data_IF_316190320652
#
_entry.id   IF_316190320652
#
_cell.length_a   1.000
_cell.length_b   1.000
_cell.length_c   1.000
_cell.angle_alpha   90.00
_cell.angle_beta   90.00
_cell.angle_gamma   90.00
#
_symmetry.space_group_name_H-M   'P 1'
#
loop_
_entity.id
_entity.type
_entity.pdbx_description
1 polymer ?
#
# COMPACT_ATOMS: atom_id res chain seq x y z
N UNK A 1 20.50 -25.05 4.15
CA UNK A 1 20.06 -24.65 5.16
C UNK A 1 19.96 -23.19 5.86
N UNK A 2 21.12 -22.33 5.29
CA UNK A 2 21.01 -21.14 6.10
C UNK A 2 20.35 -20.22 4.76
N UNK A 3 20.54 -19.95 3.56
CA UNK A 3 20.16 -19.72 2.47
C UNK A 3 18.82 -19.87 2.45
N UNK A 4 18.15 -21.33 2.74
CA UNK A 4 16.93 -21.39 2.49
C UNK A 4 16.12 -20.63 3.90
N UNK A 5 16.52 -20.70 5.32
CA UNK A 5 15.83 -19.72 5.86
C UNK A 5 16.05 -18.09 5.81
N UNK A 6 16.87 -17.66 4.73
CA UNK A 6 16.91 -17.20 4.22
C UNK A 6 16.15 -16.08 3.27
N UNK A 7 15.51 -16.96 2.27
CA UNK A 7 15.01 -17.08 1.41
C UNK A 7 13.48 -17.31 1.80
N UNK A 8 13.33 -18.12 2.65
CA UNK A 8 11.88 -17.86 3.37
C UNK A 8 11.67 -16.41 3.97
N UNK A 9 12.50 -16.27 4.75
CA UNK A 9 12.30 -14.62 5.59
C UNK A 9 12.34 -13.35 4.33
N UNK A 10 12.89 -13.52 3.50
CA UNK A 10 12.62 -12.68 2.52
C UNK A 10 11.14 -12.61 2.06
N UNK A 11 10.46 -14.37 1.09
CA UNK A 11 9.23 -14.05 1.41
C UNK A 11 8.42 -14.20 2.41
N UNK A 12 8.40 -14.16 3.87
CA UNK A 12 7.91 -13.61 4.57
C UNK A 12 7.46 -11.68 4.58
N UNK A 13 8.94 -11.56 4.12
CA UNK A 13 8.73 -9.89 4.50
C UNK A 13 8.36 -9.36 3.05
N UNK A 14 8.20 -10.43 1.69
CA UNK A 14 7.50 -9.52 0.37
C UNK A 14 6.06 -10.36 0.72
N UNK A 15 5.83 -10.70 1.31
CA UNK A 15 4.10 -10.88 1.88
C UNK A 15 3.99 -9.92 2.59
N UNK A 16 4.37 -9.74 3.96
CA UNK A 16 3.75 -8.58 4.50
C UNK A 16 3.99 -7.38 4.41
N UNK A 17 4.75 -6.82 3.25
CA UNK A 17 5.24 -6.05 2.13
C UNK A 17 3.97 -5.66 1.33
N UNK A 18 3.28 -6.97 1.06
CA UNK A 18 2.08 -6.36 -0.05
C UNK A 18 0.76 -5.65 0.64
N UNK A 19 0.89 -5.45 1.30
CA UNK A 19 -0.18 -4.40 2.33
C UNK A 19 0.14 -3.16 1.64
N UNK A 20 1.43 -2.87 1.73
CA UNK A 20 2.35 -1.47 1.73
C UNK A 20 1.80 -1.05 0.24
N UNK A 21 2.34 -2.28 -0.79
CA UNK A 21 1.95 -2.03 -1.94
C UNK A 21 0.95 -1.76 -2.56
N UNK A 22 -0.49 -2.33 -1.96
CA UNK A 22 -1.57 -2.25 -1.82
C UNK A 22 -2.39 -0.56 -1.77
N UNK A 23 -1.63 -0.22 -0.30
CA UNK A 23 -1.82 1.11 0.48
C UNK A 23 -1.39 2.09 -0.48
N UNK A 24 0.12 1.89 -1.20
CA UNK A 24 0.53 2.74 -2.16
C UNK A 24 -0.61 2.71 -3.88
N UNK A 25 -1.00 2.01 -4.43
CA UNK A 25 -1.76 1.65 -5.65
C UNK A 25 -2.93 2.43 -5.19
N UNK A 26 -3.46 2.28 -4.48
CA UNK A 26 -4.91 3.14 -3.97
C UNK A 26 -4.56 4.02 -3.65
N UNK A 27 -3.21 4.95 -3.38
CA UNK A 27 -2.86 6.23 -3.37
C UNK A 27 -3.04 6.97 -4.44
N UNK A 28 -2.00 5.81 -5.00
CA UNK A 28 -1.90 6.43 -7.05
C UNK A 28 -3.12 6.62 -7.67
N UNK A 29 -3.97 5.48 -7.96
CA UNK A 29 -5.33 5.75 -8.22
C UNK A 29 -6.18 6.86 -7.88
N UNK A 30 -5.78 7.02 -6.52
CA UNK A 30 -6.76 8.08 -5.98
C UNK A 30 -6.14 9.61 -6.70
N UNK A 31 -4.72 9.54 -6.59
CA UNK A 31 -4.01 10.85 -7.09
C UNK A 31 -4.68 11.04 -8.13
N UNK A 32 -4.88 9.61 -9.27
CA UNK A 32 -5.09 9.89 -10.94
C UNK A 32 -6.20 10.70 -10.79
N UNK A 33 -7.53 10.05 -10.05
CA UNK A 33 -9.04 10.45 -9.92
C UNK A 33 -8.82 11.86 -10.02
N UNK A 34 -7.82 12.83 -8.61
CA UNK A 34 -7.76 13.86 -8.55
C UNK A 34 -7.58 14.69 -9.83
N UNK A 35 -6.58 14.33 -10.33
CA UNK A 35 -5.66 14.95 -11.53
C UNK A 35 -7.27 15.03 -12.99
N UNK A 36 -8.10 13.95 -13.04
CA UNK A 36 -8.75 14.10 -13.97
C UNK A 36 -9.82 14.54 -13.69
N UNK A 37 -10.28 14.88 -12.05
CA UNK A 37 -11.18 15.91 -11.94
C UNK A 37 -10.48 17.23 -12.28
N UNK A 38 -9.31 17.57 -12.06
CA UNK A 38 -8.43 19.31 -11.90
C UNK A 38 -8.45 19.31 -13.52
N UNK A 39 -8.42 18.42 -14.39
CA UNK A 39 -8.05 18.86 -16.18
C UNK A 39 -9.15 19.08 -16.29
N UNK A 40 -10.30 18.52 -15.59
CA UNK A 40 -11.90 18.58 -16.23
C UNK A 40 -12.55 20.16 -16.19
N UNK A 41 -11.56 20.84 -14.91
CA UNK A 41 -12.07 22.15 -14.22
C UNK A 41 -11.41 22.86 -14.95
N UNK A 42 -10.33 22.54 -15.55
CA UNK A 42 -9.05 23.81 -16.37
C UNK A 42 -8.99 23.66 -17.58
N UNK A 43 -9.48 22.99 -18.55
CA UNK A 43 -9.13 22.52 -19.98
C UNK A 43 -8.27 23.70 -20.07
N UNK A 44 -7.56 23.36 -20.79
CA UNK A 44 -6.14 24.57 -20.96
C UNK A 44 -6.61 25.41 -22.10
N UNK A 45 -6.82 26.77 -21.92
CA UNK A 45 -7.41 28.21 -22.56
C UNK A 45 -6.28 28.00 -23.79
N UNK A 46 -7.04 27.39 -24.44
CA UNK A 46 -6.24 27.54 -26.30
C UNK A 46 -6.87 28.79 -26.31
N UNK A 47 -6.39 29.96 -26.22
CA UNK A 47 -6.23 31.42 -26.62
C UNK A 47 -6.51 31.55 -28.03
N UNK A 48 -7.03 30.75 -29.09
CA UNK A 48 -7.18 30.85 -30.38
C UNK A 48 -8.47 31.12 -30.83
N UNK A 49 -9.31 31.98 -30.58
CA UNK A 49 -10.10 32.51 -31.04
C UNK A 49 -11.36 31.91 -31.84
N UNK A 50 -11.23 30.78 -32.14
CA UNK A 50 -12.35 30.13 -32.81
C UNK A 50 -13.05 28.98 -31.86
N UNK A 51 -14.06 28.83 -31.87
CA UNK A 51 -15.05 27.63 -31.27
C UNK A 51 -14.51 26.57 -32.53
N UNK A 52 -14.19 25.42 -32.58
CA UNK A 52 -13.85 24.59 -33.29
C UNK A 52 -15.05 23.34 -32.63
N UNK A 53 -15.98 22.68 -33.70
CA UNK A 53 -16.46 21.65 -33.11
C UNK A 53 -16.24 20.30 -32.89
N UNK A 54 -15.26 20.10 -32.28
CA UNK A 54 -14.88 18.72 -31.44
C UNK A 54 -14.80 18.48 -30.02
N UNK A 55 -15.09 19.34 -29.66
CA UNK A 55 -15.35 18.73 -27.70
C UNK A 55 -16.34 18.03 -27.53
N UNK A 56 -17.08 17.19 -28.03
CA UNK A 56 -18.04 16.30 -27.30
C UNK A 56 -17.35 15.44 -27.33
N UNK A 57 -16.39 14.25 -28.25
CA UNK A 57 -15.71 13.22 -28.23
C UNK A 57 -15.28 13.07 -27.07
N UNK A 58 -14.54 14.17 -26.80
CA UNK A 58 -12.92 14.14 -25.62
C UNK A 58 -13.88 14.43 -24.96
N UNK A 59 -14.82 14.76 -24.33
CA UNK A 59 -15.54 14.64 -22.98
C UNK A 59 -15.73 13.64 -22.39
N UNK A 60 -16.82 12.69 -23.46
CA UNK A 60 -17.09 11.64 -23.46
C UNK A 60 -15.89 10.06 -22.74
N UNK A 61 -14.82 10.15 -23.46
CA UNK A 61 -14.13 9.67 -23.53
C UNK A 61 -13.42 10.04 -22.36
N UNK A 62 -12.67 11.13 -22.29
CA UNK A 62 -12.65 11.61 -20.58
C UNK A 62 -13.23 10.90 -19.34
N UNK A 63 -14.88 11.24 -19.21
CA UNK A 63 -15.55 10.47 -18.62
C UNK A 63 -15.36 9.33 -18.45
N UNK A 64 -15.34 7.96 -19.18
CA UNK A 64 -15.47 6.81 -19.07
C UNK A 64 -13.87 6.55 -18.86
N UNK A 65 -12.74 7.11 -18.76
CA UNK A 65 -11.63 6.83 -18.62
C UNK A 65 -11.65 7.03 -16.48
N UNK A 66 -12.48 8.30 -16.18
CA UNK A 66 -12.72 8.93 -14.84
C UNK A 66 -13.92 7.23 -14.43
N UNK A 67 -14.72 7.06 -14.69
CA UNK A 67 -15.62 5.92 -14.68
C UNK A 67 -14.57 4.80 -14.19
N UNK A 68 -13.73 4.42 -15.55
CA UNK A 68 -12.63 3.17 -15.07
C UNK A 68 -11.69 3.25 -13.60
N UNK A 69 -11.12 4.15 -13.80
CA UNK A 69 -10.71 4.84 -12.37
C UNK A 69 -11.31 4.66 -11.44
N UNK A 70 -12.50 4.78 -11.32
CA UNK A 70 -13.56 4.57 -10.11
C UNK A 70 -13.85 3.17 -9.43
N UNK A 71 -13.74 2.35 -11.00
CA UNK A 71 -13.85 0.76 -10.44
C UNK A 71 -12.64 -0.14 -9.85
N UNK A 72 -11.71 0.87 -10.44
CA UNK A 72 -10.34 0.45 -10.35
C UNK A 72 -10.24 0.24 -8.68
N UNK A 73 -10.70 1.42 -8.19
CA UNK A 73 -10.09 2.26 -6.76
C UNK A 73 -11.27 1.33 -5.72
N UNK A 74 -12.31 1.14 -6.45
CA UNK A 74 -13.28 0.25 -5.42
C UNK A 74 -12.56 -1.57 -5.77
N UNK A 75 -12.07 -2.01 -6.71
CA UNK A 75 -11.29 -3.05 -6.79
C UNK A 75 -9.90 -2.86 -5.77
N UNK A 76 -9.46 -2.83 -5.92
CA UNK A 76 -7.87 -2.54 -5.28
C UNK A 76 -8.21 -2.06 -3.66
N UNK A 77 -9.17 -1.40 -2.96
CA UNK A 77 -9.86 -1.15 -1.78
C UNK A 77 -9.75 -2.07 -1.31
N UNK A 78 -10.53 -3.06 -1.79
CA UNK A 78 -11.49 -4.53 -1.16
C UNK A 78 -10.37 -5.32 -0.93
N UNK A 79 -9.39 -5.25 -2.16
CA UNK A 79 -8.22 -6.60 -2.14
C UNK A 79 -7.25 -5.92 -0.85
N UNK A 80 -6.86 -4.46 -1.15
CA UNK A 80 -5.96 -3.98 0.65
C UNK A 80 -7.05 -4.36 1.69
N UNK A 81 -8.11 -4.81 1.92
CA UNK A 81 -8.98 -4.82 2.52
C UNK A 81 -8.49 -6.13 3.02
N UNK A 82 -8.88 -7.00 2.40
CA UNK A 82 -8.50 -8.38 2.05
C UNK A 82 -7.03 -9.19 2.98
N UNK A 83 -6.44 -8.33 2.16
CA UNK A 83 -4.84 -8.25 2.56
C UNK A 83 -4.48 -7.83 3.65
N UNK A 84 -5.03 -6.49 4.13
CA UNK A 84 -5.16 -6.61 5.83
C UNK A 84 -5.24 -7.44 6.64
N UNK A 85 -6.71 -8.03 6.50
CA UNK A 85 -7.08 -8.53 7.30
C UNK A 85 -6.59 -10.29 7.72
N UNK A 86 -6.00 -10.77 6.15
CA UNK A 86 -4.91 -11.99 6.09
C UNK A 86 -3.83 -11.41 7.13
N UNK A 87 -3.35 -10.51 6.42
CA UNK A 87 -1.79 -10.35 7.39
C UNK A 87 -2.18 -9.91 9.15
N UNK A 88 -2.98 -9.23 9.67
CA UNK A 88 -3.41 -9.14 10.64
C UNK A 88 -3.71 -10.17 11.53
N UNK A 89 -4.59 -10.99 10.99
CA UNK A 89 -5.06 -12.08 11.32
C UNK A 89 -3.93 -13.08 12.13
N UNK A 90 -3.13 -13.44 11.10
CA UNK A 90 -1.61 -14.30 11.31
C UNK A 90 -0.82 -13.64 11.99
N UNK A 91 -0.73 -12.29 12.26
CA UNK A 91 0.52 -11.32 13.41
C UNK A 91 -0.26 -11.71 14.18
N UNK A 92 -1.74 -11.61 14.84
CA UNK A 92 -2.48 -11.49 15.82
C UNK A 92 -2.79 -13.36 16.46
N UNK A 93 -2.09 -14.16 15.56
CA UNK A 93 -1.87 -16.01 15.98
C UNK A 93 -0.75 -15.98 16.54
N UNK A 94 0.37 -15.17 16.33
CA UNK A 94 1.58 -15.56 17.05
C UNK A 94 1.70 -15.26 18.97
N UNK A 95 2.33 -16.05 20.00
CA UNK A 95 2.38 -15.93 21.17
C UNK A 95 2.87 -14.49 21.38
N UNK A 96 4.41 -13.94 20.99
CA UNK A 96 5.02 -12.96 21.54
C UNK A 96 4.27 -11.76 20.96
N UNK A 97 3.86 -10.72 22.15
CA UNK A 97 3.17 -9.51 21.63
C UNK A 97 4.66 -8.51 21.19
N UNK A 98 5.61 -8.51 22.08
CA UNK A 98 6.72 -7.76 20.74
C UNK A 98 6.88 -8.18 19.09
N UNK A 99 6.57 -9.23 19.23
CA UNK A 99 6.93 -10.07 17.76
C UNK A 99 5.91 -9.07 16.62
N UNK A 100 4.98 -9.64 17.39
CA UNK A 100 3.50 -9.23 17.15
C UNK A 100 3.70 -7.43 16.77
N UNK A 101 3.94 -6.45 17.66
CA UNK A 101 4.23 -5.28 17.53
C UNK A 101 4.71 -4.31 16.49
N UNK A 102 6.19 -5.32 16.82
CA UNK A 102 7.07 -5.07 15.37
C UNK A 102 7.25 -5.02 14.04
N UNK A 103 5.73 -6.22 14.11
CA UNK A 103 5.51 -6.43 12.34
C UNK A 103 4.08 -5.84 12.04
N UNK A 104 3.23 -5.22 12.61
CA UNK A 104 2.59 -4.63 12.87
C UNK A 104 3.10 -2.61 12.66
N UNK A 105 3.80 -2.26 13.46
CA UNK A 105 4.97 -1.64 12.84
C UNK A 105 5.31 -1.03 12.05
N UNK A 106 6.53 -1.97 11.70
CA UNK A 106 6.70 -2.09 10.50
C UNK A 106 6.52 -2.13 9.00
N UNK A 107 5.25 -3.34 8.98
CA UNK A 107 4.66 -3.62 7.50
C UNK A 107 2.92 -3.26 7.89
N UNK A 108 2.82 -2.84 8.47
CA UNK A 108 0.99 -2.49 8.99
C UNK A 108 1.32 -0.57 8.62
N UNK A 109 1.75 -0.38 9.68
CA UNK A 109 1.93 1.18 9.79
C UNK A 109 2.78 1.92 8.79
N UNK A 110 3.73 0.81 8.85
CA UNK A 110 4.62 1.39 7.64
C UNK A 110 5.70 2.36 8.00
N UNK A 111 6.31 2.02 9.64
CA UNK A 111 7.16 3.11 10.12
C UNK A 111 8.91 2.86 9.77
N UNK A 112 9.52 3.73 9.58
CA UNK A 112 11.06 3.38 9.67
C UNK A 112 11.26 2.54 10.83
N UNK A 113 12.61 2.00 10.56
CA UNK A 113 13.08 1.26 11.65
C UNK A 113 13.12 2.07 13.07
N UNK A 114 13.89 3.29 12.64
CA UNK A 114 14.00 4.38 13.90
C UNK A 114 13.32 4.41 14.37
N UNK A 115 11.62 4.68 13.94
CA UNK A 115 10.31 5.24 14.52
C UNK A 115 10.15 4.13 15.58
N UNK A 116 9.96 2.48 14.56
CA UNK A 116 9.54 1.77 15.53
C UNK A 116 10.45 1.11 16.60
N UNK A 117 11.85 1.66 16.88
CA UNK A 117 12.72 1.36 17.87
C UNK A 117 12.27 2.45 19.45
N UNK A 118 11.71 3.69 18.70
CA UNK A 118 11.29 5.13 19.41
C UNK A 118 9.98 4.22 20.27
N UNK A 119 9.03 3.96 19.17
CA UNK A 119 7.47 3.63 19.59
C UNK A 119 7.90 2.39 20.58
N UNK A 120 8.73 1.48 20.77
CA UNK A 120 9.04 0.14 21.22
C UNK A 120 9.74 0.79 22.43
N UNK A 121 10.11 1.54 22.50
CA UNK A 121 11.43 1.87 24.10
C UNK A 121 12.51 0.79 23.56
N UNK A 122 13.01 0.43 22.47
CA UNK A 122 14.49 -0.27 21.73
C UNK A 122 15.05 0.50 21.77
N UNK A 123 16.59 -0.37 21.64
CA UNK A 123 17.42 -0.29 20.90
C UNK A 123 17.49 -0.70 19.34
N UNK A 124 18.07 0.27 18.41
CA UNK A 124 18.26 -0.53 17.09
C UNK A 124 18.20 -1.95 16.82
N UNK A 125 19.77 -2.31 17.30
CA UNK A 125 20.03 -3.85 17.43
C UNK A 125 19.02 -4.66 18.16
N UNK A 126 18.22 -4.09 19.11
CA UNK A 126 17.42 -5.35 19.77
C UNK A 126 16.03 -5.32 19.16
N UNK A 127 15.62 -4.08 18.49
CA UNK A 127 14.12 -4.05 17.44
C UNK A 127 14.98 -5.53 16.33
N UNK A 128 16.05 -5.28 15.32
CA UNK A 128 16.14 -6.12 14.58
C UNK A 128 16.15 -7.25 15.21
N UNK A 129 16.42 -8.27 16.39
CA UNK A 129 16.74 -9.47 16.80
C UNK A 129 15.14 -9.30 17.25
N UNK A 130 13.91 -8.45 17.81
CA UNK A 130 13.00 -9.31 17.98
C UNK A 130 12.47 -9.26 16.70
N UNK A 131 12.91 -8.65 15.43
CA UNK A 131 11.97 -8.66 14.12
C UNK A 131 12.36 -10.43 13.44
N UNK A 132 13.99 -10.22 13.50
CA UNK A 132 14.42 -11.72 12.85
C UNK A 132 13.93 -12.61 13.78
N UNK A 133 13.36 -12.83 14.98
CA UNK A 133 13.13 -13.88 15.72
C UNK A 133 11.01 -13.90 15.24
N UNK A 134 10.57 -12.66 15.13
CA UNK A 134 9.60 -12.57 14.50
C UNK A 134 9.11 -12.83 13.54
N UNK A 135 10.30 -13.20 12.22
CA UNK A 135 10.29 -13.79 10.94
C UNK A 135 10.46 -15.33 11.09
N UNK A 136 10.62 -15.62 12.47
CA UNK A 136 10.88 -17.21 12.80
C UNK A 136 9.37 -17.84 12.46
N UNK A 137 9.00 -17.24 13.80
CA UNK A 137 7.99 -17.69 14.33
C UNK A 137 6.61 -17.61 13.53
N UNK A 138 6.90 -16.23 12.56
CA UNK A 138 5.61 -16.00 11.96
C UNK A 138 5.03 -16.88 11.04
N UNK A 139 4.01 -17.12 11.03
CA UNK A 139 3.71 -18.21 9.62
C UNK A 139 2.48 -17.99 8.84
N UNK A 140 2.55 -18.05 7.31
CA UNK A 140 1.67 -17.64 6.30
C UNK A 140 0.68 -18.23 6.00
N UNK A 141 0.68 -19.41 6.70
CA UNK A 141 -0.62 -20.37 6.29
C UNK A 141 -1.75 -20.61 7.86
#
# INVERSE_FOLDING_TARGET
METEIQKENEEKKEYLRSYRRAVKREKDILDEIQRLRTDKMFPSVVNDGMPRGSSQSDLSDYIAILDEQIELLKTERLEKARCYQKIERQIKQMENEDEQEVLRLRYITGLKWEEVAVRMSYSWKHIHRIHSSALCNFKMT
#
